data_IF_929782203535
#
_entry.id   IF_929782203535
#
_cell.length_a   1.000
_cell.length_b   1.000
_cell.length_c   1.000
_cell.angle_alpha   90.00
_cell.angle_beta   90.00
_cell.angle_gamma   90.00
#
_symmetry.space_group_name_H-M   'P 1'
#
loop_
_entity.id
_entity.type
_entity.pdbx_description
1 polymer ?
#
# COMPACT_ATOMS: atom_id res chain seq x y z
N UNK A 1 -29.94 10.57 -68.36
CA UNK A 1 -29.09 11.35 -69.70
C UNK A 1 -27.85 11.91 -69.16
N UNK A 2 -26.77 11.37 -69.55
CA UNK A 2 -25.37 11.92 -69.39
C UNK A 2 -24.73 12.38 -68.04
N UNK A 3 -24.12 10.74 -67.46
CA UNK A 3 -22.73 11.18 -67.49
C UNK A 3 -21.36 11.90 -67.08
N UNK A 4 -20.50 11.66 -66.39
CA UNK A 4 -19.29 11.81 -66.51
C UNK A 4 -18.65 12.39 -64.91
N UNK A 5 -17.49 12.22 -64.57
CA UNK A 5 -16.13 11.06 -64.09
C UNK A 5 -15.68 12.33 -64.11
N UNK A 6 -14.36 12.06 -62.97
CA UNK A 6 -13.13 11.95 -62.87
C UNK A 6 -12.21 13.08 -62.79
N UNK A 7 -11.13 13.21 -62.06
CA UNK A 7 -9.63 13.49 -62.21
C UNK A 7 -9.34 14.63 -60.52
N UNK A 8 -8.60 14.13 -59.61
CA UNK A 8 -7.72 13.67 -59.15
C UNK A 8 -6.44 14.93 -59.63
N UNK A 9 -5.45 14.25 -58.29
CA UNK A 9 -4.07 15.07 -58.46
C UNK A 9 -3.67 15.86 -57.79
N UNK A 10 -3.19 16.52 -56.46
CA UNK A 10 -2.03 16.80 -55.91
C UNK A 10 -1.29 17.66 -56.66
N UNK A 11 -0.17 18.93 -55.64
CA UNK A 11 0.76 18.37 -54.60
C UNK A 11 1.33 19.45 -53.84
N UNK A 12 1.96 19.08 -52.67
CA UNK A 12 3.34 20.33 -52.64
C UNK A 12 2.83 21.63 -51.28
N UNK A 13 2.47 21.03 -50.11
CA UNK A 13 3.84 21.63 -49.32
C UNK A 13 4.61 23.23 -49.68
N UNK A 14 3.81 24.07 -48.88
CA UNK A 14 5.00 24.94 -48.35
C UNK A 14 5.15 25.40 -46.82
N UNK A 15 6.16 25.60 -45.83
CA UNK A 15 5.58 26.09 -44.68
C UNK A 15 6.29 27.32 -44.40
N UNK A 16 5.44 28.14 -43.68
CA UNK A 16 6.15 29.12 -43.09
C UNK A 16 5.24 29.78 -42.23
N UNK A 17 5.82 29.22 -40.82
CA UNK A 17 6.72 30.54 -39.54
C UNK A 17 5.36 31.97 -39.32
N UNK A 18 5.05 31.96 -38.23
CA UNK A 18 5.13 32.89 -37.46
C UNK A 18 3.61 33.64 -37.30
N UNK A 19 3.03 33.58 -35.82
CA UNK A 19 3.19 35.21 -35.54
C UNK A 19 2.05 35.51 -35.28
N UNK A 20 0.98 35.43 -34.34
CA UNK A 20 0.38 36.36 -33.40
C UNK A 20 -0.89 36.31 -33.00
N UNK A 21 -1.16 36.68 -31.54
CA UNK A 21 -1.83 37.04 -30.08
C UNK A 21 -2.99 37.39 -31.04
N UNK A 22 -3.95 36.43 -31.06
CA UNK A 22 -5.80 37.18 -30.67
C UNK A 22 -6.42 36.99 -29.74
N UNK A 23 -6.94 37.78 -28.85
CA UNK A 23 -7.91 37.29 -27.65
C UNK A 23 -8.55 36.71 -27.68
N UNK A 24 -9.07 36.27 -26.29
CA UNK A 24 -10.36 35.66 -26.16
C UNK A 24 -11.52 36.44 -25.79
N UNK A 25 -12.47 36.48 -27.15
CA UNK A 25 -13.88 37.44 -26.89
C UNK A 25 -14.83 35.96 -26.71
N UNK A 26 -15.74 36.56 -25.19
CA UNK A 26 -17.00 35.23 -25.05
C UNK A 26 -17.57 35.31 -25.54
N UNK A 27 -18.33 34.08 -25.86
CA UNK A 27 -19.85 33.83 -25.82
C UNK A 27 -19.89 32.97 -27.08
N UNK A 28 -20.06 31.61 -27.19
CA UNK A 28 -21.23 30.92 -27.21
C UNK A 28 -21.06 29.03 -27.18
N UNK A 29 -22.35 28.93 -26.94
CA UNK A 29 -22.65 27.19 -26.38
C UNK A 29 -22.14 26.58 -27.70
N UNK A 30 -21.15 25.29 -27.10
CA UNK A 30 -21.25 24.29 -28.17
C UNK A 30 -21.58 23.09 -27.01
N UNK A 31 -22.68 22.34 -27.56
CA UNK A 31 -23.40 21.17 -27.54
C UNK A 31 -22.59 19.98 -27.66
N UNK A 32 -22.52 18.75 -26.66
CA UNK A 32 -21.38 18.00 -26.65
C UNK A 32 -22.28 16.81 -26.23
N UNK A 33 -22.81 16.11 -27.74
CA UNK A 33 -22.81 14.56 -27.17
C UNK A 33 -21.70 13.93 -28.11
N UNK A 34 -20.82 13.88 -27.17
CA UNK A 34 -19.81 12.59 -27.44
C UNK A 34 -19.78 11.43 -26.23
N UNK A 35 -19.99 10.75 -26.39
CA UNK A 35 -19.91 9.21 -25.76
C UNK A 35 -18.65 8.61 -26.37
N UNK A 36 -17.92 8.83 -25.33
CA UNK A 36 -16.65 8.30 -24.90
C UNK A 36 -16.86 6.68 -23.82
N UNK A 37 -16.88 5.63 -24.45
CA UNK A 37 -17.36 4.33 -23.74
C UNK A 37 -15.95 4.30 -22.81
N UNK A 38 -15.57 3.93 -21.74
CA UNK A 38 -15.00 3.52 -21.16
C UNK A 38 -15.53 2.14 -20.24
N UNK A 39 -15.10 0.93 -20.63
CA UNK A 39 -15.73 -0.07 -20.41
C UNK A 39 -15.18 -0.39 -18.71
N UNK A 40 -16.16 0.57 -18.04
CA UNK A 40 -16.39 -0.05 -16.66
C UNK A 40 -16.91 -1.01 -16.59
N UNK A 41 -16.44 -2.53 -15.96
CA UNK A 41 -17.33 -3.84 -15.63
C UNK A 41 -18.30 -3.16 -14.29
N UNK A 42 -19.60 -3.84 -15.00
CA UNK A 42 -21.13 -3.98 -14.06
C UNK A 42 -20.94 -3.52 -12.68
N UNK A 43 -21.89 -2.53 -12.02
CA UNK A 43 -22.06 -2.05 -10.57
C UNK A 43 -21.96 -3.41 -9.36
N UNK A 44 -22.11 -4.74 -10.18
CA UNK A 44 -22.37 -5.93 -9.74
C UNK A 44 -21.03 -6.48 -9.43
N UNK A 45 -19.73 -6.17 -9.84
CA UNK A 45 -18.73 -7.06 -9.33
C UNK A 45 -18.21 -5.76 -7.74
N UNK A 46 -18.67 -4.64 -7.28
CA UNK A 46 -18.27 -3.67 -6.39
C UNK A 46 -19.19 -4.33 -5.42
N UNK A 47 -20.56 -4.83 -5.72
CA UNK A 47 -21.53 -5.53 -4.40
C UNK A 47 -20.73 -7.03 -4.42
N UNK A 48 -19.95 -7.69 -4.99
CA UNK A 48 -19.67 -9.02 -4.69
C UNK A 48 -18.29 -8.75 -3.75
N UNK A 49 -17.56 -7.84 -3.86
CA UNK A 49 -16.47 -7.47 -3.13
C UNK A 49 -17.09 -7.09 -1.90
N UNK A 50 -17.78 -6.50 -1.69
CA UNK A 50 -18.48 -5.73 -0.57
C UNK A 50 -18.98 -6.77 0.52
N UNK A 51 -20.02 -7.83 0.00
CA UNK A 51 -20.55 -8.61 0.32
C UNK A 51 -19.25 -9.72 1.06
N UNK A 52 -17.83 -10.48 -0.49
CA UNK A 52 -16.87 -10.84 0.15
C UNK A 52 -16.33 -10.57 1.40
N UNK A 53 -16.37 -9.49 1.65
CA UNK A 53 -15.19 -9.21 2.98
C UNK A 53 -16.25 -9.04 4.14
N UNK A 54 -17.83 -8.64 4.06
CA UNK A 54 -18.62 -8.60 4.82
C UNK A 54 -18.68 -9.63 5.38
N UNK A 55 -18.75 -10.59 4.72
CA UNK A 55 -18.49 -12.60 5.39
C UNK A 55 -18.07 -13.26 5.84
N UNK A 56 -16.86 -12.76 5.48
CA UNK A 56 -15.44 -12.89 5.67
C UNK A 56 -15.16 -12.69 7.46
N UNK A 57 -15.10 -11.74 7.64
CA UNK A 57 -15.39 -10.66 8.96
C UNK A 57 -16.43 -10.12 9.98
N UNK A 58 -17.81 -10.57 10.35
CA UNK A 58 -18.84 -10.09 10.79
C UNK A 58 -18.68 -9.30 12.27
N UNK A 59 -17.62 -9.66 12.46
CA UNK A 59 -16.95 -9.06 13.94
C UNK A 59 -16.54 -7.84 13.78
N UNK A 60 -15.74 -7.05 12.74
CA UNK A 60 -15.22 -6.56 12.12
C UNK A 60 -16.00 -5.17 11.48
N UNK A 61 -17.16 -5.03 11.26
CA UNK A 61 -17.57 -3.92 10.61
C UNK A 61 -18.21 -2.73 11.52
N UNK A 62 -18.36 -2.77 12.50
CA UNK A 62 -18.61 -1.15 13.19
C UNK A 62 -17.87 -0.51 12.77
N UNK A 63 -16.72 -0.90 12.55
CA UNK A 63 -15.40 0.22 12.44
C UNK A 63 -15.23 0.49 10.80
N UNK A 64 -15.79 0.20 9.94
CA UNK A 64 -16.09 0.28 8.17
C UNK A 64 -16.89 0.77 8.06
N UNK A 65 -17.91 0.65 8.45
CA UNK A 65 -19.14 1.77 8.21
C UNK A 65 -18.90 3.35 8.02
N UNK A 66 -18.21 4.04 9.48
CA UNK A 66 -17.86 5.21 8.86
C UNK A 66 -16.99 5.91 8.10
N UNK A 67 -16.14 4.56 7.27
CA UNK A 67 -15.26 5.16 6.48
C UNK A 67 -15.69 5.29 4.75
N UNK A 68 -16.65 4.21 4.34
CA UNK A 68 -17.12 4.06 2.80
C UNK A 68 -17.92 5.65 2.98
N UNK A 69 -18.88 6.21 3.42
CA UNK A 69 -19.78 7.03 3.35
C UNK A 69 -18.62 7.91 2.38
N UNK A 70 -17.67 8.61 2.47
CA UNK A 70 -17.09 9.56 1.76
C UNK A 70 -16.16 9.30 0.76
N UNK A 71 -15.38 8.13 0.09
CA UNK A 71 -14.31 8.53 -1.02
C UNK A 71 -14.54 7.70 -2.04
N UNK A 72 -15.13 7.69 -3.39
CA UNK A 72 -15.06 6.91 -4.70
C UNK A 72 -14.37 5.89 -5.45
N UNK A 73 -13.24 6.42 -5.14
CA UNK A 73 -12.13 5.05 -5.38
C UNK A 73 -11.27 4.39 -4.51
N UNK A 74 -11.97 3.00 -5.03
CA UNK A 74 -11.12 1.68 -4.24
C UNK A 74 -10.66 1.07 -5.19
N UNK A 75 -9.18 0.37 -5.67
CA UNK A 75 -9.67 -0.46 -6.19
C UNK A 75 -9.72 -1.55 -5.35
N UNK A 76 -10.45 -2.58 -5.30
CA UNK A 76 -10.19 -3.79 -4.99
C UNK A 76 -9.13 -4.59 -4.39
N UNK A 77 -8.02 -4.51 -5.06
CA UNK A 77 -6.93 -5.22 -4.54
C UNK A 77 -6.65 -5.24 -3.49
N UNK A 78 -6.55 -3.97 -2.42
CA UNK A 78 -5.32 -4.05 -1.07
C UNK A 78 -6.99 -4.62 -0.17
N UNK A 79 -7.48 -4.68 -0.17
CA UNK A 79 -8.72 -5.45 0.68
C UNK A 79 -8.66 -6.63 1.06
N UNK A 80 -8.74 -7.61 -0.07
CA UNK A 80 -8.35 -8.99 0.49
C UNK A 80 -7.46 -9.22 0.90
N UNK A 81 -6.20 -8.62 0.87
CA UNK A 81 -4.63 -8.61 1.35
C UNK A 81 -4.59 -8.73 3.02
N UNK A 82 -4.91 -7.55 3.12
CA UNK A 82 -5.32 -6.84 4.72
C UNK A 82 -5.74 -7.68 5.65
N UNK A 83 -6.81 -8.76 5.04
CA UNK A 83 -7.67 -9.45 5.68
C UNK A 83 -7.04 -10.76 5.97
N UNK A 84 -5.97 -11.49 4.39
CA UNK A 84 -5.48 -12.77 4.52
C UNK A 84 -4.15 -12.39 5.74
N UNK A 85 -3.92 -11.44 5.60
CA UNK A 85 -2.82 -10.80 6.74
C UNK A 85 -3.54 -11.21 8.37
N UNK A 86 -4.65 -9.77 8.50
CA UNK A 86 -4.92 -10.30 9.67
C UNK A 86 -5.71 -11.26 10.33
N UNK A 87 -5.93 -12.47 9.36
CA UNK A 87 -6.18 -14.03 10.00
C UNK A 87 -4.96 -14.53 10.51
N UNK A 88 -3.66 -14.18 9.41
CA UNK A 88 -2.24 -15.09 9.73
C UNK A 88 -2.05 -14.42 11.15
N UNK A 89 -2.25 -12.92 11.10
CA UNK A 89 -0.89 -12.31 12.97
C UNK A 89 -2.07 -13.11 14.20
N UNK A 90 -3.75 -13.20 14.02
CA UNK A 90 -4.36 -13.97 15.03
C UNK A 90 -3.89 -14.97 15.16
N UNK A 91 -3.19 -15.30 16.64
CA UNK A 91 -2.72 -16.90 16.44
C UNK A 91 -3.66 -18.03 16.23
N UNK A 92 -4.30 -18.17 15.48
CA UNK A 92 -4.98 -19.58 14.94
C UNK A 92 -3.13 -20.72 14.69
N UNK A 93 -3.46 -21.46 15.50
CA UNK A 93 -2.53 -22.90 15.45
C UNK A 93 -2.64 -23.22 13.71
N UNK A 94 -1.50 -22.98 13.32
CA UNK A 94 -1.62 -23.28 11.31
C UNK A 94 -1.31 -24.69 11.52
N UNK A 95 -1.07 -25.30 12.61
CA UNK A 95 -1.19 -26.89 13.25
C UNK A 95 -2.47 -27.66 13.16
N UNK A 96 -3.61 -27.12 12.71
CA UNK A 96 -4.53 -27.32 12.35
C UNK A 96 -5.69 -26.86 11.15
N UNK A 97 -5.21 -26.42 10.24
CA UNK A 97 -5.90 -26.17 8.93
C UNK A 97 -6.70 -27.68 8.48
N UNK A 98 -8.13 -27.30 9.06
CA UNK A 98 -8.87 -29.01 8.55
C UNK A 98 -8.27 -29.12 7.07
N UNK A 99 -7.76 -29.82 6.61
CA UNK A 99 -7.94 -30.20 5.27
C UNK A 99 -9.76 -30.57 4.17
N UNK A 100 -9.49 -29.78 3.35
CA UNK A 100 -11.25 -30.43 2.58
C UNK A 100 -10.81 -31.01 1.97
N UNK A 101 -11.69 -31.94 2.18
CA UNK A 101 -12.49 -32.93 1.40
C UNK A 101 -13.55 -32.08 -0.04
N UNK A 102 -13.19 -32.83 -0.97
CA UNK A 102 -14.49 -32.18 -2.23
C UNK A 102 -15.94 -32.08 -1.74
N UNK A 103 -15.89 -33.05 -0.92
CA UNK A 103 -17.67 -32.67 -0.07
C UNK A 103 -17.38 -31.54 0.39
N UNK A 104 -16.83 -31.38 1.08
CA UNK A 104 -16.63 -29.91 2.09
C UNK A 104 -16.60 -28.89 1.22
N UNK A 105 -15.53 -28.81 0.09
CA UNK A 105 -15.51 -27.78 -1.05
C UNK A 105 -17.17 -27.68 -1.42
N UNK A 106 -17.77 -28.38 -2.23
CA UNK A 106 -18.65 -28.13 -2.73
C UNK A 106 -19.78 -27.95 -1.76
N UNK A 107 -19.74 -27.93 -0.42
CA UNK A 107 -21.09 -27.50 0.63
C UNK A 107 -21.09 -26.05 1.08
N UNK A 108 -19.29 -25.84 1.01
CA UNK A 108 -19.18 -24.49 1.35
C UNK A 108 -18.99 -23.57 0.32
N UNK A 109 -18.75 -23.94 -1.47
CA UNK A 109 -19.58 -23.41 -2.31
C UNK A 109 -20.59 -23.19 -2.46
N UNK A 110 -21.42 -24.21 -2.36
CA UNK A 110 -23.01 -24.17 -2.84
C UNK A 110 -23.69 -23.09 -1.29
N UNK A 111 -22.68 -23.26 -0.32
CA UNK A 111 -23.49 -21.90 0.80
C UNK A 111 -22.72 -20.42 0.34
N UNK A 112 -21.91 -20.53 -0.28
CA UNK A 112 -21.82 -18.91 -1.29
C UNK A 112 -22.28 -18.82 -2.50
N UNK A 113 -22.90 -19.74 -3.19
CA UNK A 113 -23.53 -19.64 -4.32
C UNK A 113 -25.25 -19.02 -4.01
N UNK A 114 -25.54 -19.88 -2.92
CA UNK A 114 -26.84 -19.13 -2.22
C UNK A 114 -26.92 -17.63 -1.25
N UNK A 115 -25.67 -17.97 -1.01
CA UNK A 115 -25.68 -16.34 -0.07
C UNK A 115 -25.51 -14.99 -1.69
N UNK A 116 -25.00 -15.15 -2.56
CA UNK A 116 -24.63 -14.47 -3.54
C UNK A 116 -25.89 -14.28 -4.46
N UNK A 117 -26.76 -15.35 -4.43
CA UNK A 117 -27.98 -15.21 -4.73
C UNK A 117 -29.00 -14.88 -3.95
N UNK A 118 -28.93 -15.00 -2.55
CA UNK A 118 -29.90 -14.13 -1.81
C UNK A 118 -29.48 -12.36 -1.86
N UNK A 119 -28.19 -12.33 -1.78
CA UNK A 119 -27.99 -10.96 -1.90
C UNK A 119 -28.12 -10.18 -3.33
N UNK A 120 -28.33 -10.81 -4.47
CA UNK A 120 -28.63 -10.32 -5.44
C UNK A 120 -30.01 -9.91 -5.58
N UNK A 121 -31.20 -10.76 -4.80
CA UNK A 121 -32.61 -10.43 -4.75
C UNK A 121 -32.98 -9.45 -3.70
N UNK A 122 -31.93 -8.91 -3.17
CA UNK A 122 -32.60 -7.72 -2.44
C UNK A 122 -31.79 -6.23 -2.89
N UNK A 123 -33.11 -5.78 -3.54
CA UNK A 123 -33.28 -4.43 -4.71
C UNK A 123 -32.63 -2.85 -3.89
N UNK A 124 -32.31 -3.03 -2.98
CA UNK A 124 -31.68 -1.94 -1.85
C UNK A 124 -31.51 -2.06 -0.98
N UNK A 125 -29.84 -1.75 -0.55
CA UNK A 125 -29.58 -1.86 0.55
C UNK A 125 -30.09 -1.27 1.88
N UNK A 126 -30.70 -2.25 2.86
CA UNK A 126 -31.38 -2.82 3.68
C UNK A 126 -30.45 -3.95 4.60
N UNK A 127 -30.38 -3.49 6.23
CA UNK A 127 -29.62 -4.04 6.63
C UNK A 127 -30.57 -5.18 7.79
N UNK A 128 -31.62 -5.65 7.77
CA UNK A 128 -32.32 -5.94 8.20
C UNK A 128 -32.55 -7.04 7.21
N UNK A 129 -33.14 -6.97 5.83
CA UNK A 129 -33.47 -7.51 4.98
C UNK A 129 -31.79 -8.93 4.38
N UNK A 130 -30.52 -7.82 4.64
CA UNK A 130 -29.72 -8.82 4.38
C UNK A 130 -29.77 -9.86 5.79
N UNK A 131 -29.78 -9.13 7.21
CA UNK A 131 -29.51 -10.11 8.08
C UNK A 131 -30.50 -11.27 7.80
N UNK A 132 -31.51 -11.04 7.28
CA UNK A 132 -32.58 -12.06 7.24
C UNK A 132 -32.22 -12.98 6.26
N UNK A 133 -31.90 -12.32 5.07
CA UNK A 133 -31.34 -13.24 3.86
C UNK A 133 -29.93 -14.49 4.50
N UNK A 134 -29.18 -13.81 4.79
CA UNK A 134 -28.10 -14.15 5.62
C UNK A 134 -28.40 -15.44 6.92
N UNK A 135 -29.65 -15.44 7.14
CA UNK A 135 -30.13 -16.26 8.74
C UNK A 135 -30.79 -17.27 7.81
N UNK A 136 -31.64 -17.19 6.73
CA UNK A 136 -31.86 -17.82 5.91
C UNK A 136 -30.90 -19.10 5.13
N UNK A 137 -30.20 -18.58 4.22
CA UNK A 137 -28.97 -19.06 3.69
C UNK A 137 -28.10 -20.03 4.91
N UNK A 138 -27.88 -19.62 5.54
CA UNK A 138 -26.95 -20.44 6.76
C UNK A 138 -28.09 -21.51 7.70
N UNK A 139 -29.31 -21.32 7.55
CA UNK A 139 -30.50 -22.26 7.58
C UNK A 139 -30.67 -23.58 6.46
N UNK A 140 -30.57 -23.10 5.45
CA UNK A 140 -30.52 -24.08 4.35
C UNK A 140 -29.65 -24.80 3.83
N UNK A 141 -28.10 -24.16 4.10
CA UNK A 141 -26.91 -24.49 4.10
C UNK A 141 -26.05 -24.52 5.15
N UNK A 142 -26.35 -25.50 6.07
CA UNK A 142 -25.46 -25.11 6.87
C UNK A 142 -24.41 -25.84 6.82
N UNK A 143 -23.10 -25.16 7.36
CA UNK A 143 -21.67 -25.44 7.42
C UNK A 143 -21.58 -25.09 9.06
N UNK A 144 -20.35 -25.62 9.06
CA UNK A 144 -19.49 -25.28 10.62
C UNK A 144 -18.55 -24.11 10.61
N UNK A 145 -17.67 -23.65 11.88
CA UNK A 145 -17.26 -22.39 11.82
C UNK A 145 -15.82 -23.26 11.16
N UNK A 146 -15.15 -23.91 11.64
CA UNK A 146 -14.15 -24.67 10.71
C UNK A 146 -14.21 -24.76 9.66
N UNK A 147 -15.34 -25.45 8.94
CA UNK A 147 -15.01 -25.32 7.47
C UNK A 147 -15.22 -23.58 6.88
N UNK A 148 -15.92 -23.19 7.36
CA UNK A 148 -15.89 -21.77 7.00
C UNK A 148 -14.64 -21.06 6.72
N UNK A 149 -13.78 -21.08 7.75
CA UNK A 149 -12.88 -20.66 8.27
C UNK A 149 -11.76 -21.47 7.34
N UNK A 150 -11.71 -22.70 6.74
CA UNK A 150 -10.95 -23.31 6.10
C UNK A 150 -11.14 -23.58 4.51
N UNK A 151 -12.20 -23.06 4.52
CA UNK A 151 -12.40 -22.50 3.08
C UNK A 151 -12.34 -21.04 2.46
N UNK A 152 -12.39 -20.39 3.67
CA UNK A 152 -12.19 -19.16 3.68
C UNK A 152 -10.57 -18.68 3.30
N UNK A 153 -9.90 -19.96 4.07
CA UNK A 153 -8.50 -19.86 3.67
C UNK A 153 -8.02 -20.04 2.52
N UNK A 154 -8.66 -20.64 2.27
CA UNK A 154 -8.46 -22.04 0.49
C UNK A 154 -8.95 -21.00 -0.48
N UNK A 155 -10.13 -20.19 -0.40
CA UNK A 155 -10.63 -19.29 -1.37
C UNK A 155 -9.18 -18.01 -1.37
N UNK A 156 -8.64 -17.23 -0.33
CA UNK A 156 -7.65 -16.07 -0.34
C UNK A 156 -6.51 -17.03 -0.78
N UNK A 157 -6.55 -18.30 -0.61
CA UNK A 157 -5.02 -18.65 -1.36
C UNK A 157 -5.38 -18.78 -2.87
N UNK A 158 -6.63 -19.11 -3.44
CA UNK A 158 -6.55 -18.67 -4.69
C UNK A 158 -6.67 -17.41 -5.03
N UNK A 159 -7.09 -16.49 -4.42
CA UNK A 159 -7.54 -15.62 -4.94
C UNK A 159 -5.99 -14.15 -4.49
N UNK A 160 -5.21 -14.80 -3.63
CA UNK A 160 -4.19 -13.94 -3.62
C UNK A 160 -2.86 -14.46 -4.78
N UNK A 161 -3.27 -13.32 -5.90
CA UNK A 161 -2.26 -12.72 -6.76
C UNK A 161 -0.75 -13.25 -6.00
N UNK A 162 -0.46 -14.59 -6.90
CA UNK A 162 1.28 -14.85 -6.31
C UNK A 162 1.86 -14.02 -6.00
N UNK A 163 2.23 -13.56 -5.10
CA UNK A 163 3.22 -12.58 -4.69
C UNK A 163 3.75 -11.99 -5.50
N UNK A 164 3.44 -11.06 -6.43
CA UNK A 164 3.99 -10.57 -7.52
C UNK A 164 5.40 -9.28 -6.55
N UNK A 165 6.05 -10.37 -6.18
CA UNK A 165 7.68 -9.69 -6.46
C UNK A 165 8.22 -9.99 -7.50
N UNK A 166 7.47 -9.87 -8.51
CA UNK A 166 7.75 -9.24 -9.81
C UNK A 166 8.80 -8.37 -9.75
N UNK A 167 9.81 -8.74 -9.84
CA UNK A 167 10.83 -7.35 -10.54
C UNK A 167 10.68 -7.14 -12.17
N UNK A 168 9.92 -6.25 -12.46
CA UNK A 168 10.01 -6.14 -14.20
C UNK A 168 11.18 -5.84 -14.23
N UNK A 169 11.76 -7.13 -15.09
CA UNK A 169 13.52 -7.24 -14.21
C UNK A 169 14.06 -5.97 -15.51
N UNK A 170 14.62 -5.01 -14.43
CA UNK A 170 15.35 -4.50 -15.22
C UNK A 170 16.70 -5.24 -15.65
N UNK A 171 16.44 -4.48 -17.01
CA UNK A 171 17.42 -5.24 -18.28
C UNK A 171 19.06 -5.06 -17.71
N UNK A 172 19.49 -4.62 -16.70
CA UNK A 172 20.76 -3.92 -16.26
C UNK A 172 21.06 -4.63 -14.61
N UNK A 173 19.87 -5.21 -14.30
CA UNK A 173 20.19 -5.95 -13.18
C UNK A 173 20.72 -7.51 -13.75
N UNK A 174 21.14 -7.95 -11.98
CA UNK A 174 21.18 -9.97 -12.17
C UNK A 174 19.58 -10.56 -11.79
N UNK A 175 19.32 -11.93 -12.92
CA UNK A 175 18.68 -11.79 -12.80
C UNK A 175 17.67 -12.82 -11.52
N UNK A 176 19.18 -13.19 -10.56
CA UNK A 176 18.70 -13.44 -9.28
C UNK A 176 19.29 -12.44 -7.89
N UNK A 177 18.91 -11.40 -8.73
CA UNK A 177 19.35 -9.66 -7.64
C UNK A 177 18.47 -10.12 -6.65
N UNK A 178 18.87 -9.89 -5.46
CA UNK A 178 18.38 -10.02 -4.13
C UNK A 178 17.10 -8.91 -4.18
N UNK A 179 15.93 -9.39 -3.42
CA UNK A 179 14.84 -8.87 -3.17
C UNK A 179 14.17 -8.30 -1.39
N UNK A 180 13.83 -7.56 -0.98
CA UNK A 180 13.49 -7.22 0.19
C UNK A 180 14.26 -5.59 0.54
N UNK A 181 13.76 -5.31 1.87
CA UNK A 181 14.07 -3.60 2.41
C UNK A 181 15.46 -3.89 3.34
N UNK A 182 16.14 -2.81 3.41
CA UNK A 182 17.39 -2.79 4.39
C UNK A 182 16.13 -2.18 5.36
N UNK A 183 16.83 -2.70 6.58
CA UNK A 183 16.64 -2.55 7.93
C UNK A 183 17.38 -1.48 8.80
N UNK A 184 17.21 -0.28 9.37
CA UNK A 184 18.07 0.54 10.23
C UNK A 184 17.52 0.58 11.81
N UNK A 185 18.30 -0.09 12.32
CA UNK A 185 18.34 -0.09 14.01
C UNK A 185 18.87 1.52 14.68
N UNK A 186 17.73 2.28 15.08
CA UNK A 186 17.66 3.72 15.03
C UNK A 186 17.63 4.00 16.65
N UNK A 187 17.01 2.81 17.48
CA UNK A 187 17.20 2.66 18.29
C UNK A 187 17.74 1.06 19.47
N UNK A 188 18.69 1.67 20.52
CA UNK A 188 19.90 0.59 21.27
C UNK A 188 19.23 0.42 22.45
N UNK A 189 17.77 0.80 22.58
CA UNK A 189 17.53 1.32 24.38
C UNK A 189 16.70 -0.21 25.02
N UNK A 190 16.06 -1.46 24.19
CA UNK A 190 15.69 -2.59 23.95
C UNK A 190 16.11 -3.34 22.54
N UNK A 191 17.59 -4.31 23.42
CA UNK A 191 18.02 -5.30 22.59
C UNK A 191 16.85 -6.69 21.89
N UNK A 192 15.99 -6.42 23.25
CA UNK A 192 14.96 -8.10 23.03
C UNK A 192 13.82 -7.59 22.33
N UNK A 193 13.12 -6.01 22.41
CA UNK A 193 12.40 -5.77 21.31
C UNK A 193 12.94 -5.80 20.20
N UNK A 194 14.02 -5.39 19.60
CA UNK A 194 14.71 -5.32 18.16
C UNK A 194 14.66 -6.43 17.79
N UNK A 195 15.08 -7.95 18.20
CA UNK A 195 15.35 -9.49 17.94
C UNK A 195 13.93 -9.31 17.66
N UNK A 196 13.19 -9.13 18.97
CA UNK A 196 11.43 -9.77 18.40
C UNK A 196 11.16 -8.80 17.26
N UNK A 197 10.79 -7.99 16.66
CA UNK A 197 10.24 -7.04 15.67
C UNK A 197 11.03 -7.38 14.53
N UNK A 198 12.87 -7.81 14.60
CA UNK A 198 13.05 -8.75 13.11
C UNK A 198 12.68 -9.80 12.99
N UNK A 199 12.46 -11.11 13.84
CA UNK A 199 11.11 -12.51 14.36
C UNK A 199 10.06 -12.52 13.26
N UNK A 200 9.25 -10.33 13.76
CA UNK A 200 7.91 -10.14 13.39
C UNK A 200 7.63 -10.14 11.45
N UNK A 201 8.79 -9.52 11.14
CA UNK A 201 9.66 -9.02 9.88
C UNK A 201 9.38 -10.53 8.81
N UNK A 202 10.27 -11.09 9.27
CA UNK A 202 10.64 -12.85 8.67
C UNK A 202 9.61 -13.41 8.85
N UNK A 203 8.36 -13.55 9.75
CA UNK A 203 7.44 -14.09 9.72
C UNK A 203 6.47 -13.89 8.94
N UNK A 204 6.04 -12.63 8.63
CA UNK A 204 5.62 -11.84 7.58
C UNK A 204 6.22 -12.25 6.20
N UNK A 205 7.14 -12.60 5.95
CA UNK A 205 7.99 -13.05 4.72
C UNK A 205 7.67 -14.43 4.24
N UNK A 206 7.93 -15.20 5.36
CA UNK A 206 7.63 -16.31 5.53
C UNK A 206 6.19 -17.07 5.23
N UNK A 207 5.17 -16.24 5.46
CA UNK A 207 4.28 -16.29 5.38
C UNK A 207 3.11 -15.98 4.26
N UNK A 208 3.71 -14.86 3.41
CA UNK A 208 3.42 -14.02 2.49
C UNK A 208 4.00 -14.96 0.96
N UNK A 209 5.05 -15.66 1.73
CA UNK A 209 6.10 -16.80 0.09
C UNK A 209 5.53 -17.99 0.49
N UNK A 210 4.56 -18.22 1.49
CA UNK A 210 4.15 -19.85 1.29
C UNK A 210 3.92 -20.60 -0.13
N UNK A 211 4.53 -21.10 -0.56
CA UNK A 211 4.39 -22.18 -1.46
C UNK A 211 5.24 -21.26 -3.35
N UNK A 212 6.05 -20.53 -2.62
CA UNK A 212 6.96 -19.33 -3.16
C UNK A 212 8.41 -19.34 -3.04
N UNK A 213 9.33 -20.78 -3.61
CA UNK A 213 10.25 -20.98 -3.11
C UNK A 213 11.38 -20.10 -3.65
N UNK A 214 11.66 -19.77 -5.08
CA UNK A 214 12.34 -19.28 -5.76
C UNK A 214 12.22 -17.46 -4.87
N UNK A 215 11.20 -17.43 -4.90
CA UNK A 215 10.90 -15.90 -4.13
C UNK A 215 11.86 -15.79 -3.18
N UNK A 216 11.61 -16.84 -1.92
CA UNK A 216 12.26 -16.79 -0.66
C UNK A 216 13.69 -17.12 -0.90
N UNK A 217 13.96 -18.09 -1.67
CA UNK A 217 15.55 -17.88 -1.24
C UNK A 217 16.18 -16.51 -1.91
N UNK A 218 15.79 -15.66 -2.36
CA UNK A 218 16.65 -14.10 -2.92
C UNK A 218 15.63 -13.03 -1.99
N UNK A 219 15.13 -13.25 -0.76
CA UNK A 219 14.67 -12.24 -0.15
C UNK A 219 16.03 -12.52 1.03
N UNK A 220 16.50 -11.10 0.92
CA UNK A 220 17.90 -10.71 1.69
C UNK A 220 17.16 -9.38 2.67
N UNK A 221 17.40 -9.91 3.60
CA UNK A 221 16.53 -8.95 5.16
C UNK A 221 18.05 -8.26 5.45
N UNK A 222 18.70 -7.02 4.65
CA UNK A 222 19.96 -6.48 5.37
C UNK A 222 19.66 -5.59 6.37
N UNK A 223 20.54 -5.94 7.55
CA UNK A 223 20.75 -4.93 8.95
C UNK A 223 21.37 -4.37 9.03
N UNK A 224 21.06 -2.80 9.27
CA UNK A 224 22.11 -1.47 9.65
C UNK A 224 22.10 -1.84 11.32
N UNK A 225 22.54 -2.51 11.32
CA UNK A 225 23.28 -2.44 13.04
C UNK A 225 24.88 -1.66 13.17
N UNK A 226 24.28 -0.06 13.92
CA UNK A 226 25.64 0.37 13.99
C UNK A 226 25.55 1.68 14.91
N UNK A 227 25.53 1.22 16.06
CA UNK A 227 25.30 1.87 17.78
C UNK A 227 25.96 2.93 17.08
N UNK A 228 27.44 3.50 16.90
CA UNK A 228 27.75 4.35 16.39
C UNK A 228 27.68 5.64 15.62
N UNK A 229 26.02 4.98 14.81
CA UNK A 229 25.99 5.95 13.34
C UNK A 229 24.14 5.76 14.13
N UNK A 230 23.62 5.07 14.21
CA UNK A 230 22.23 5.25 14.13
C UNK A 230 21.30 5.33 15.74
N UNK A 231 22.53 5.13 16.62
CA UNK A 231 21.89 5.55 17.58
C UNK A 231 21.09 6.76 17.99
N UNK A 232 19.48 7.03 17.92
CA UNK A 232 18.98 8.57 18.16
C UNK A 232 18.96 8.77 17.06
N UNK A 233 19.47 8.42 15.57
CA UNK A 233 19.37 9.22 14.12
C UNK A 233 17.66 9.63 13.73
N UNK A 234 17.60 10.46 13.16
CA UNK A 234 16.28 10.61 12.44
C UNK A 234 16.40 10.35 10.95
N UNK A 235 15.53 10.07 10.58
CA UNK A 235 14.78 9.84 8.90
C UNK A 235 15.56 10.29 8.10
N UNK A 236 15.91 11.43 8.18
CA UNK A 236 16.87 12.32 7.47
C UNK A 236 18.45 11.70 7.46
N UNK A 237 18.79 11.26 8.12
CA UNK A 237 20.43 10.75 8.36
C UNK A 237 20.20 9.44 8.03
N UNK A 238 19.28 8.63 8.34
CA UNK A 238 19.20 7.59 7.79
C UNK A 238 19.37 6.96 6.43
N UNK A 239 18.30 8.37 5.85
CA UNK A 239 18.05 8.56 4.27
C UNK A 239 19.69 9.10 3.42
N UNK A 240 20.27 9.70 4.03
CA UNK A 240 21.43 10.08 3.70
C UNK A 240 22.57 8.83 3.56
N UNK A 241 22.62 7.73 4.44
CA UNK A 241 23.49 6.98 4.38
C UNK A 241 22.98 5.81 3.58
N UNK A 242 21.53 5.51 3.67
CA UNK A 242 20.78 4.15 2.79
C UNK A 242 21.16 4.76 0.95
N UNK A 243 21.33 6.29 0.87
CA UNK A 243 21.49 6.83 -0.33
C UNK A 243 23.16 5.68 -0.99
N UNK A 244 23.83 6.36 -0.25
CA UNK A 244 25.07 5.74 -0.82
C UNK A 244 25.22 4.17 -0.71
N UNK A 245 24.57 3.41 0.20
CA UNK A 245 24.05 1.95 0.03
C UNK A 245 23.58 1.60 -0.67
N UNK A 246 21.97 1.79 -1.16
CA UNK A 246 21.81 1.76 -2.29
C UNK A 246 22.32 1.68 -3.66
N UNK A 247 23.03 2.33 -3.77
CA UNK A 247 24.30 2.75 -5.30
C UNK A 247 25.30 1.92 -5.14
N UNK A 248 26.11 1.43 -4.07
CA UNK A 248 26.92 0.53 -4.37
C UNK A 248 26.24 -1.35 -4.07
N UNK A 249 24.96 -1.12 -3.72
CA UNK A 249 24.12 -2.17 -3.90
C UNK A 249 23.67 -2.48 -4.83
N UNK A 250 23.72 -1.69 -5.88
CA UNK A 250 23.11 -1.42 -7.11
C UNK A 250 24.34 -1.81 -8.06
N UNK A 251 25.27 -1.25 -7.74
CA UNK A 251 26.38 -1.64 -8.80
C UNK A 251 26.82 -3.16 -8.17
N UNK A 252 26.76 -3.84 -7.22
CA UNK A 252 26.90 -5.24 -6.33
C UNK A 252 26.21 -6.07 -7.50
N UNK A 253 24.47 -5.56 -7.69
CA UNK A 253 23.71 -6.46 -8.27
C UNK A 253 23.54 -5.95 -10.17
N UNK A 254 24.74 -5.42 -10.57
CA UNK A 254 24.53 -4.82 -11.84
C UNK A 254 24.90 -6.01 -12.88
N UNK A 255 24.01 -6.40 -14.00
CA UNK A 255 24.22 -7.81 -14.69
C UNK A 255 25.60 -7.40 -15.19
N UNK A 256 25.78 -9.07 -15.31
CA UNK A 256 27.92 -8.99 -16.00
C UNK A 256 28.14 -8.15 -17.59
N UNK A 257 26.55 -8.39 -18.26
CA UNK A 257 26.90 -8.27 -19.86
C UNK A 257 26.31 -6.91 -19.82
N UNK A 258 27.29 -6.01 -19.08
CA UNK A 258 27.04 -4.21 -18.94
C UNK A 258 28.02 -3.52 -17.65
N UNK A 259 28.55 -2.14 -18.51
CA UNK A 259 29.49 -1.79 -17.42
C UNK A 259 28.53 -0.78 -16.55
N UNK A 260 28.73 -1.20 -15.01
CA UNK A 260 27.70 0.01 -14.46
C UNK A 260 28.14 1.54 -14.35
N UNK A 261 27.53 1.95 -14.17
CA UNK A 261 27.82 3.65 -14.43
C UNK A 261 28.34 4.20 -12.99
N UNK A 262 28.72 4.66 -13.36
CA UNK A 262 29.64 5.72 -12.02
C UNK A 262 28.79 5.81 -10.72
N UNK A 263 29.55 5.82 -9.41
CA UNK A 263 28.24 6.15 -8.26
C UNK A 263 27.86 7.83 -8.62
N UNK A 264 28.98 8.69 -9.14
CA UNK A 264 27.73 10.09 -9.37
C UNK A 264 27.11 10.38 -10.58
N UNK A 265 26.98 9.62 -11.38
CA UNK A 265 26.39 9.17 -12.36
C UNK A 265 24.82 8.36 -11.85
N UNK A 266 25.33 7.94 -10.96
CA UNK A 266 23.97 7.19 -10.54
C UNK A 266 23.44 7.68 -9.17
N UNK A 267 23.93 9.11 -8.39
CA UNK A 267 23.45 9.70 -7.68
C UNK A 267 22.99 11.30 -8.39
N UNK A 268 23.01 11.46 -9.54
CA UNK A 268 22.89 12.31 -9.87
C UNK A 268 22.10 12.08 -11.23
N UNK A 269 21.37 10.94 -11.83
CA UNK A 269 20.63 10.80 -12.86
C UNK A 269 18.96 11.38 -12.26
N UNK A 270 18.54 11.57 -13.46
CA UNK A 270 16.97 12.01 -13.64
C UNK A 270 16.06 11.31 -14.74
N UNK A 271 15.01 11.15 -14.74
CA UNK A 271 14.25 10.74 -15.78
C UNK A 271 14.82 9.16 -16.34
N UNK A 272 14.72 8.90 -17.49
CA UNK A 272 14.88 7.42 -17.60
C UNK A 272 15.78 7.21 -17.56
N UNK A 273 17.44 7.86 -17.14
CA UNK A 273 18.74 7.37 -16.72
C UNK A 273 18.55 6.99 -15.24
N UNK A 274 17.38 7.69 -14.26
CA UNK A 274 17.38 6.94 -12.86
C UNK A 274 17.40 5.48 -12.56
N UNK A 275 18.53 4.99 -13.16
CA UNK A 275 18.32 3.69 -12.17
C UNK A 275 18.45 2.90 -11.25
N UNK A 276 18.39 3.95 -10.41
CA UNK A 276 17.95 3.30 -8.82
C UNK A 276 16.64 3.32 -8.73
N UNK A 277 15.51 4.48 -9.23
CA UNK A 277 14.47 4.40 -9.44
C UNK A 277 13.97 3.07 -10.58
N UNK A 278 14.33 2.72 -11.16
CA UNK A 278 13.81 1.75 -12.13
C UNK A 278 14.64 0.65 -11.51
N UNK A 279 15.07 0.55 -10.83
CA UNK A 279 15.50 -0.90 -9.76
C UNK A 279 14.39 -2.09 -8.97
N UNK A 280 13.44 -0.54 -8.16
CA UNK A 280 12.41 -1.00 -7.99
C UNK A 280 12.52 -1.01 -5.80
N UNK A 281 11.87 -1.20 -5.10
CA UNK A 281 11.98 -1.12 -3.70
C UNK A 281 13.11 -1.36 -3.04
N UNK A 282 13.71 -2.01 -3.34
CA UNK A 282 14.79 -2.70 -2.20
C UNK A 282 16.03 -1.09 -2.56
N UNK A 283 15.89 -0.02 -3.42
CA UNK A 283 17.07 0.64 -3.88
C UNK A 283 16.00 2.24 -3.74
N UNK A 284 14.76 1.96 -3.64
CA UNK A 284 14.17 3.17 -2.99
C UNK A 284 13.77 3.50 -1.82
N UNK A 285 13.24 2.49 -1.11
CA UNK A 285 13.10 2.42 0.25
C UNK A 285 13.67 1.36 1.34
N UNK A 286 13.50 2.01 2.45
CA UNK A 286 14.34 1.13 3.73
C UNK A 286 13.58 1.46 4.90
N UNK A 287 13.57 0.21 5.87
CA UNK A 287 12.85 0.31 7.13
C UNK A 287 13.91 0.73 8.18
N UNK A 288 13.01 1.74 9.03
CA UNK A 288 13.60 2.22 10.38
C UNK A 288 12.92 2.08 11.49
N UNK A 289 13.93 1.30 12.56
CA UNK A 289 12.97 1.37 13.84
C UNK A 289 13.81 2.03 14.96
N UNK A 290 12.71 2.66 15.57
CA UNK A 290 13.23 3.60 16.46
C UNK A 290 12.54 3.30 17.83
N UNK A 291 12.24 4.09 18.80
CA UNK A 291 11.94 3.82 19.96
C UNK A 291 10.42 3.58 20.16
N UNK A 292 9.63 4.21 19.17
CA UNK A 292 8.27 4.25 18.92
C UNK A 292 7.69 2.91 18.30
N UNK A 293 8.73 2.10 17.24
CA UNK A 293 8.37 1.10 16.51
C UNK A 293 8.69 -0.14 17.74
N UNK A 294 10.13 -0.07 18.56
CA UNK A 294 10.00 -0.90 19.70
C UNK A 294 9.04 -0.97 20.67
N UNK A 295 8.14 0.19 21.15
CA UNK A 295 7.25 0.36 21.90
C UNK A 295 5.96 -0.47 21.54
N UNK A 296 5.57 -0.33 20.28
CA UNK A 296 4.52 -0.53 19.60
C UNK A 296 4.07 -2.12 19.78
N UNK A 297 5.06 -3.02 19.86
CA UNK A 297 5.03 -4.34 19.88
C UNK A 297 4.41 -4.67 21.55
N UNK A 298 4.23 -3.93 22.07
CA UNK A 298 3.62 -4.23 23.43
C UNK A 298 2.22 -3.39 23.82
N UNK A 299 2.69 -2.13 23.29
CA UNK A 299 1.00 -1.02 22.53
C UNK A 299 0.32 -0.93 22.09
N UNK A 300 0.24 -2.16 20.50
CA UNK A 300 -0.47 -1.96 19.44
C UNK A 300 -0.84 -3.52 19.11
N UNK A 301 -1.82 -4.22 18.88
CA UNK A 301 -2.34 -5.72 18.58
C UNK A 301 -1.00 -5.73 17.07
N UNK A 302 -0.74 -4.58 16.30
CA UNK A 302 0.06 -4.76 15.26
C UNK A 302 1.05 -3.88 15.10
N UNK A 303 2.40 -4.41 15.27
CA UNK A 303 3.69 -3.18 15.72
C UNK A 303 3.84 -2.29 14.23
N UNK A 304 4.38 -1.78 14.51
CA UNK A 304 4.96 -0.58 13.44
C UNK A 304 6.06 -0.34 12.83
N UNK A 305 6.30 -0.50 11.85
CA UNK A 305 8.00 0.72 11.29
C UNK A 305 7.96 1.93 10.84
N UNK A 306 8.70 2.35 10.75
CA UNK A 306 8.68 3.96 9.87
C UNK A 306 9.63 3.16 7.79
N UNK A 307 8.81 3.32 7.20
CA UNK A 307 9.41 3.42 5.71
C UNK A 307 10.03 4.60 5.00
N UNK A 308 11.56 5.04 4.93
CA UNK A 308 11.70 6.02 4.51
C UNK A 308 11.43 6.01 3.10
N UNK A 309 11.21 6.99 2.29
CA UNK A 309 11.62 7.10 0.49
C UNK A 309 13.07 7.98 1.03
N UNK A 310 13.97 7.06 -0.37
CA UNK A 310 15.26 8.04 -0.76
C UNK A 310 15.26 9.11 -1.54
N UNK A 311 14.19 8.81 -2.34
CA UNK A 311 13.74 10.22 -3.09
C UNK A 311 13.56 11.64 -2.31
N UNK A 312 13.05 11.71 -1.45
CA UNK A 312 12.55 13.00 -0.46
C UNK A 312 13.85 13.88 -0.43
N UNK A 313 13.75 14.88 -1.01
CA UNK A 313 14.37 15.95 -0.34
C UNK A 313 13.71 17.04 0.30
N UNK A 314 14.01 17.74 1.65
CA UNK A 314 13.43 18.84 2.17
C UNK A 314 13.89 20.13 1.10
N UNK A 315 12.66 20.48 0.62
CA UNK A 315 12.41 21.45 -0.55
C UNK A 315 11.87 21.52 -2.09
N UNK A 316 11.43 20.25 -2.49
CA UNK A 316 10.74 19.84 -3.72
C UNK A 316 9.70 21.18 -3.87
N UNK A 317 9.24 21.55 -4.78
CA UNK A 317 8.60 22.68 -5.22
C UNK A 317 7.36 22.44 -4.97
N UNK A 318 6.99 23.53 -3.89
CA UNK A 318 5.00 23.45 -3.52
C UNK A 318 4.96 23.23 -2.12
N UNK A 319 6.03 23.64 -1.06
CA UNK A 319 5.84 24.05 0.36
C UNK A 319 5.44 25.78 0.20
N UNK A 320 4.17 26.45 0.20
CA UNK A 320 3.66 27.55 0.76
C UNK A 320 3.58 27.71 2.00
N UNK A 321 4.52 28.52 2.96
CA UNK A 321 4.92 28.56 4.23
C UNK A 321 3.09 29.31 4.15
N UNK A 322 1.92 28.51 4.81
CA UNK A 322 1.07 29.11 5.19
C UNK A 322 1.13 29.48 7.09
N UNK A 323 1.37 31.00 7.23
CA UNK A 323 1.20 31.87 8.35
C UNK A 323 0.06 31.83 9.13
N UNK A 324 -0.32 30.68 9.06
CA UNK A 324 -1.57 30.18 10.09
C UNK A 324 -1.01 28.92 10.79
N UNK A 325 0.21 29.84 11.69
CA UNK A 325 0.59 29.24 13.32
C UNK A 325 -0.74 28.57 13.78
N UNK A 326 -1.18 27.78 13.63
CA UNK A 326 -2.23 27.09 14.44
C UNK A 326 -1.76 25.66 15.40
N UNK A 327 -0.61 25.92 16.12
CA UNK A 327 -0.36 24.88 17.26
C UNK A 327 -0.21 23.26 16.81
N UNK A 328 0.85 23.10 16.38
CA UNK A 328 0.92 21.66 16.23
C UNK A 328 0.14 20.36 16.54
N UNK A 329 -0.67 19.98 15.75
CA UNK A 329 -1.86 19.25 16.18
C UNK A 329 -1.12 17.48 16.84
N UNK A 330 0.29 17.58 16.56
CA UNK A 330 0.67 16.85 16.78
C UNK A 330 1.16 15.93 15.26
N UNK A 331 1.35 16.23 14.41
CA UNK A 331 2.22 15.89 13.33
C UNK A 331 3.67 16.01 13.35
N UNK A 332 4.22 14.47 13.19
CA UNK A 332 5.66 14.30 12.92
C UNK A 332 6.21 14.94 11.65
N UNK A 333 7.32 15.37 11.75
CA UNK A 333 8.14 16.21 10.57
C UNK A 333 7.50 16.71 10.37
N UNK A 334 8.35 17.48 8.84
CA UNK A 334 7.33 18.35 8.60
C UNK A 334 7.37 20.02 8.80
N UNK A 335 7.46 21.08 7.66
CA UNK A 335 7.21 22.22 8.34
C UNK A 335 5.90 22.92 8.38
N UNK A 336 4.91 22.72 7.68
CA UNK A 336 3.12 22.62 8.00
C UNK A 336 2.24 21.85 8.58
N UNK A 337 1.22 22.31 9.28
CA UNK A 337 0.07 21.59 9.70
C UNK A 337 -0.14 20.99 8.45
N UNK A 338 -0.04 20.74 7.20
CA UNK A 338 -0.53 20.29 6.61
C UNK A 338 -0.52 18.55 6.90
N UNK A 339 -1.80 18.29 6.89
CA UNK A 339 -1.89 16.69 6.51
C UNK A 339 -1.75 15.66 5.46
N UNK A 340 -1.24 16.56 4.28
CA UNK A 340 -1.01 16.39 2.45
C UNK A 340 0.15 16.30 2.65
N UNK A 341 1.06 16.96 3.77
CA UNK A 341 2.66 17.13 3.18
C UNK A 341 3.57 16.29 3.16
N UNK A 342 4.27 15.78 2.40
CA UNK A 342 5.02 14.66 2.27
C UNK A 342 6.42 15.11 2.82
N UNK A 343 6.49 14.20 4.48
CA UNK A 343 7.76 14.42 5.06
C UNK A 343 9.17 13.46 4.32
N UNK A 344 8.82 12.70 3.79
CA UNK A 344 9.66 11.52 3.35
C UNK A 344 10.18 10.07 3.58
N UNK A 345 8.75 9.97 4.24
CA UNK A 345 9.09 8.63 5.57
C UNK A 345 7.27 8.66 5.90
N UNK A 346 6.68 6.94 6.16
CA UNK A 346 5.44 7.10 6.87
C UNK A 346 5.43 5.96 8.35
N UNK A 347 4.73 5.66 8.46
CA UNK A 347 4.69 4.36 9.16
C UNK A 347 3.65 3.27 8.52
N UNK A 348 4.04 1.79 8.37
CA UNK A 348 3.64 0.84 7.95
C UNK A 348 3.04 -0.04 9.47
N UNK A 349 2.40 -0.67 9.05
CA UNK A 349 2.60 -2.20 9.74
C UNK A 349 3.24 -3.26 9.70
N UNK A 350 4.08 -3.53 10.44
CA UNK A 350 5.29 -4.71 10.05
C UNK A 350 4.74 -5.66 9.36
N UNK A 351 3.50 -6.36 9.54
CA UNK A 351 2.82 -6.91 8.91
C UNK A 351 2.74 -6.83 7.57
N UNK A 352 2.63 -5.80 6.91
CA UNK A 352 2.68 -5.52 5.29
C UNK A 352 3.51 -4.94 4.94
N UNK A 353 5.10 -5.93 5.25
CA UNK A 353 5.92 -5.33 5.01
C UNK A 353 5.78 -5.94 3.13
N UNK A 354 5.74 -7.17 2.74
CA UNK A 354 5.36 -7.59 1.88
C UNK A 354 4.80 -7.04 0.48
N UNK A 355 3.38 -6.41 1.19
CA UNK A 355 2.30 -6.15 0.45
C UNK A 355 2.66 -4.44 0.26
N UNK A 356 3.61 -3.83 1.26
CA UNK A 356 4.07 -2.54 0.93
C UNK A 356 5.15 -2.50 -0.32
N UNK A 357 5.97 -4.12 0.12
CA UNK A 357 7.11 -3.56 -1.34
C UNK A 357 6.33 -4.04 -2.29
N UNK A 358 5.81 -5.00 -2.63
CA UNK A 358 5.10 -4.90 -3.75
C UNK A 358 3.82 -3.58 -4.51
N UNK A 359 3.13 -2.83 -3.65
CA UNK A 359 3.16 -1.29 -4.15
C UNK A 359 3.96 -0.92 -4.07
N UNK A 360 4.90 -0.77 -4.02
CA UNK A 360 6.07 0.13 -4.13
C UNK A 360 6.93 -0.29 -5.22
N UNK A 361 6.50 -1.19 -5.99
CA UNK A 361 7.52 -1.98 -7.39
C UNK A 361 7.24 -0.65 -8.25
N UNK A 362 6.32 -0.23 -8.51
CA UNK A 362 6.21 1.76 -9.30
C UNK A 362 6.69 2.20 -8.23
N UNK A 363 7.50 3.62 -8.83
CA UNK A 363 8.06 4.52 -7.89
C UNK A 363 7.12 5.52 -7.80
N UNK A 364 6.32 5.60 -8.95
CA UNK A 364 5.45 6.43 -8.89
C UNK A 364 4.26 6.60 -7.62
N UNK A 365 3.64 4.91 -7.37
CA UNK A 365 3.02 4.32 -6.44
C UNK A 365 3.14 5.39 -4.44
N UNK A 366 4.22 6.01 -4.59
CA UNK A 366 4.47 6.51 -3.07
C UNK A 366 3.19 7.46 -2.80
N UNK A 367 3.28 8.31 -3.95
CA UNK A 367 2.22 9.40 -3.35
C UNK A 367 0.40 8.64 -3.19
N UNK A 368 0.24 7.43 -3.86
CA UNK A 368 -0.85 7.02 -3.36
C UNK A 368 -1.23 6.35 -2.43
N UNK A 369 -0.07 5.69 -1.82
CA UNK A 369 0.04 5.21 -0.64
C UNK A 369 0.19 5.93 0.78
N UNK A 370 1.36 7.34 0.14
CA UNK A 370 1.73 7.92 1.56
C UNK A 370 0.39 8.34 2.34
N UNK A 371 0.93 8.43 3.89
CA UNK A 371 0.32 9.16 5.08
C UNK A 371 1.06 9.78 5.59
N UNK A 372 0.78 10.83 6.10
CA UNK A 372 1.27 11.90 6.65
C UNK A 372 1.55 11.73 8.44
N UNK A 373 2.54 11.24 8.85
CA UNK A 373 2.72 10.71 10.50
C UNK A 373 2.46 11.58 11.42
N UNK A 374 1.66 11.28 12.42
CA UNK A 374 1.54 10.10 13.22
C UNK A 374 0.39 9.60 12.41
N UNK A 375 -0.33 9.13 11.65
CA UNK A 375 -1.26 8.80 10.91
C UNK A 375 -0.63 7.77 10.39
N UNK A 376 -1.59 6.60 10.37
CA UNK A 376 -1.51 5.24 9.60
C UNK A 376 -2.60 4.96 8.11
N UNK A 377 -2.50 4.24 7.46
CA UNK A 377 -3.51 3.93 6.50
C UNK A 377 -4.70 3.38 7.57
N UNK A 378 -6.09 3.85 6.97
CA UNK A 378 -7.18 3.72 7.58
C UNK A 378 -7.28 4.32 9.10
N UNK A 379 -6.15 5.20 9.63
CA UNK A 379 -6.21 6.40 10.94
C UNK A 379 -6.89 7.29 10.29
N UNK A 380 -8.12 7.70 11.41
CA UNK A 380 -8.20 9.26 10.96
C UNK A 380 -8.08 10.28 12.33
N UNK A 381 -7.93 9.74 13.51
CA UNK A 381 -7.75 10.52 14.73
C UNK A 381 -6.54 11.01 15.43
N UNK A 382 -5.40 11.08 15.85
CA UNK A 382 -4.92 11.44 16.42
C UNK A 382 -4.65 10.24 17.69
N UNK A 383 -5.55 10.75 18.49
CA UNK A 383 -5.77 9.42 19.26
C UNK A 383 -5.85 7.54 19.15
N UNK A 384 -5.88 7.95 17.75
CA UNK A 384 -5.35 6.28 17.57
C UNK A 384 -4.25 6.17 17.17
N UNK A 385 -3.26 7.39 16.61
CA UNK A 385 -2.24 7.41 16.25
C UNK A 385 -1.07 6.42 17.04
N UNK A 386 -0.31 5.86 16.09
CA UNK A 386 0.60 4.97 17.11
C UNK A 386 1.92 6.14 17.76
N UNK A 387 2.42 5.61 18.82
CA UNK A 387 2.95 7.05 20.09
C UNK A 387 1.75 7.44 20.50
N UNK A 388 0.86 7.52 20.84
CA UNK A 388 -0.26 8.35 21.79
C UNK A 388 -0.08 8.00 23.09
N UNK A 389 0.74 6.46 23.41
CA UNK A 389 0.88 6.64 24.75
C UNK A 389 1.97 7.04 25.24
N UNK A 390 2.48 8.32 24.55
CA UNK A 390 3.72 9.07 25.18
C UNK A 390 2.95 10.67 25.60
N UNK A 391 1.97 10.36 24.50
CA UNK A 391 1.40 11.75 24.92
C UNK A 391 0.46 12.21 25.78
N UNK A 392 0.23 10.71 26.97
CA UNK A 392 -0.64 10.49 27.89
C UNK A 392 -0.53 11.29 29.15
N UNK A 393 0.14 12.05 29.33
CA UNK A 393 0.67 12.50 30.75
C UNK A 393 0.44 14.10 30.52
N UNK A 394 0.57 14.61 29.36
CA UNK A 394 0.42 15.99 29.30
C UNK A 394 -1.17 16.99 29.27
N UNK A 395 -1.93 15.82 28.37
CA UNK A 395 -3.52 15.78 27.91
C UNK A 395 -4.22 15.84 29.44
N UNK A 396 -4.15 15.49 30.55
CA UNK A 396 -4.68 15.46 31.57
C UNK A 396 -4.68 16.43 32.70
N UNK A 397 -3.64 17.27 32.56
CA UNK A 397 -3.77 18.63 33.63
C UNK A 397 -4.59 19.76 32.92
N UNK A 398 -5.05 19.56 31.63
CA UNK A 398 -5.45 20.83 31.38
C UNK A 398 -6.99 21.40 31.18
N UNK A 399 -8.07 20.45 32.24
CA UNK A 399 -9.45 20.50 32.12
C UNK A 399 -10.02 20.79 33.69
N UNK A 400 -8.96 21.16 34.73
CA UNK A 400 -9.14 21.72 35.93
C UNK A 400 -8.74 23.08 36.27
N UNK A 401 -9.68 23.66 35.88
CA UNK A 401 -8.98 25.34 36.08
C UNK A 401 -9.34 26.62 34.99
N UNK A 402 -10.91 26.20 35.17
CA UNK A 402 -11.98 27.86 34.92
C UNK A 402 -12.96 27.76 36.14
N UNK A 403 -13.04 28.35 37.11
CA UNK A 403 -13.58 28.65 38.34
C UNK A 403 -14.83 29.35 37.62
#
# INVERSE_FOLDING_TARGET
MVRGTFGSIDDTLRTSSDGSCLGFNRGKDIDWHGWVAFNSPPPRFRLCIYIYISFMFPRVMPYYSRILGTTRKFLVKPATRTLSHWHATQTIPQNMARQLTDADRARAQAYLDAMQDAMAAIPEYNPDHIQAACKEVARAHPIDDALREAYSAELLNRMADPVSVSHVPSNFLKLDAPWGLVVYRGSYSNDAAWERMLVQIRHDVDTALQGQQEQAQRHDLVTMDDRSRFDGAGPDQVRHHFNDWAVDELQRNWSPGTRPPSKDALLNATGNTDYLDQSGPRYNFCLFIDDVCLESLDKMAIPVVKLINRRWTQGGERQQKSDADDGNPGWEGGVTNNEFEDVGWMYVHVCDYVDVQSQLEDGDNWADVYVRPPLMRFETEFKDAHGFWRYGSSLRDGTEGVS
#
